data_IF_459981704209
#
_entry.id   IF_459981704209
#
_cell.length_a   1.000
_cell.length_b   1.000
_cell.length_c   1.000
_cell.angle_alpha   90.00
_cell.angle_beta   90.00
_cell.angle_gamma   90.00
#
_symmetry.space_group_name_H-M   'P 1'
#
loop_
_entity.id
_entity.type
_entity.pdbx_description
1 polymer ?
#
# COMPACT_ATOMS: atom_id res chain seq x y z
N UNK A 1 -8.28 -10.42 9.04
CA UNK A 1 -8.86 -11.68 7.78
C UNK A 1 -8.05 -11.80 7.53
N UNK A 2 -6.58 -11.45 7.22
CA UNK A 2 -5.49 -12.34 6.47
C UNK A 2 -4.42 -13.00 7.30
N UNK A 3 -4.36 -12.23 8.61
CA UNK A 3 -4.17 -13.10 9.82
C UNK A 3 -4.92 -13.32 10.60
N UNK A 4 -5.51 -14.84 10.78
CA UNK A 4 -6.46 -15.24 11.46
C UNK A 4 -5.12 -15.42 12.60
N UNK A 5 -5.60 -14.25 13.37
CA UNK A 5 -4.81 -14.48 14.74
C UNK A 5 -5.92 -13.77 15.78
N UNK A 6 -6.00 -15.16 16.35
CA UNK A 6 -6.59 -15.23 17.77
C UNK A 6 -6.46 -13.64 18.57
N UNK A 7 -7.08 -13.22 19.33
CA UNK A 7 -6.45 -12.47 20.64
C UNK A 7 -5.52 -11.41 20.12
N UNK A 8 -5.80 -10.32 18.98
CA UNK A 8 -5.26 -9.32 19.44
C UNK A 8 -6.01 -7.86 20.04
N UNK A 9 -4.94 -7.13 20.63
CA UNK A 9 -6.20 -6.30 21.05
C UNK A 9 -6.79 -5.16 20.62
N UNK A 10 -7.69 -4.91 20.43
CA UNK A 10 -8.86 -3.75 19.32
C UNK A 10 -7.89 -2.54 19.97
N UNK A 11 -7.38 -2.59 21.26
CA UNK A 11 -6.94 -1.12 22.18
C UNK A 11 -6.18 -0.12 20.90
N UNK A 12 -5.29 -0.92 20.55
CA UNK A 12 -3.95 -0.15 19.42
C UNK A 12 -4.84 0.60 18.36
N UNK A 13 -6.24 -0.28 17.48
CA UNK A 13 -6.44 -0.21 16.74
C UNK A 13 -7.62 1.27 16.71
N UNK A 14 -8.14 1.05 18.17
CA UNK A 14 -8.88 2.52 18.72
C UNK A 14 -8.16 3.71 18.85
N UNK A 15 -7.02 3.88 19.46
CA UNK A 15 -6.39 4.52 19.53
C UNK A 15 -5.72 4.88 18.03
N UNK A 16 -5.43 4.23 17.34
CA UNK A 16 -4.79 4.88 15.73
C UNK A 16 -5.56 5.24 15.10
N UNK A 17 -7.25 4.95 15.42
CA UNK A 17 -8.18 5.11 14.80
C UNK A 17 -8.48 7.02 14.79
N UNK A 18 -8.73 6.95 16.18
CA UNK A 18 -8.89 8.36 17.00
C UNK A 18 -7.92 9.64 16.90
N UNK A 19 -6.40 9.28 16.91
CA UNK A 19 -5.52 10.03 16.92
C UNK A 19 -5.44 10.56 15.33
N UNK A 20 -5.00 9.52 14.42
CA UNK A 20 -5.29 9.93 13.04
C UNK A 20 -6.05 10.63 12.59
N UNK A 21 -7.63 10.38 12.89
CA UNK A 21 -8.47 10.93 12.31
C UNK A 21 -9.04 12.39 13.01
N UNK A 22 -8.55 12.63 14.02
CA UNK A 22 -8.38 13.92 15.15
C UNK A 22 -7.03 14.82 14.61
N UNK A 23 -6.01 14.48 14.60
CA UNK A 23 -4.88 14.92 14.00
C UNK A 23 -5.05 15.38 12.59
N UNK A 24 -5.99 14.66 11.49
CA UNK A 24 -5.88 15.41 10.19
C UNK A 24 -6.96 16.34 10.33
N UNK A 25 -8.11 16.61 10.87
CA UNK A 25 -9.14 17.14 11.04
C UNK A 25 -8.75 18.42 11.36
N UNK A 26 -8.10 18.83 12.64
CA UNK A 26 -7.43 19.61 13.45
C UNK A 26 -6.29 20.19 12.40
N UNK A 27 -5.38 19.38 12.15
CA UNK A 27 -4.27 20.24 10.74
C UNK A 27 -5.75 20.93 9.61
N UNK A 28 -6.37 20.50 9.46
CA UNK A 28 -6.96 20.75 8.01
C UNK A 28 -7.45 22.27 8.19
N UNK A 29 -8.26 22.16 9.76
CA UNK A 29 -8.93 23.24 10.30
C UNK A 29 -7.77 24.30 10.45
N UNK A 30 -6.73 24.15 11.02
CA UNK A 30 -5.48 24.90 11.22
C UNK A 30 -5.02 25.57 9.96
N UNK A 31 -4.90 24.74 8.69
CA UNK A 31 -4.39 25.37 7.88
C UNK A 31 -5.45 25.80 6.90
N UNK A 32 -6.30 25.66 6.86
CA UNK A 32 -7.54 26.67 6.41
C UNK A 32 -8.16 27.40 6.66
N UNK A 33 -8.58 27.54 8.53
CA UNK A 33 -8.58 28.97 9.20
C UNK A 33 -7.81 29.52 9.40
N UNK A 34 -6.32 29.06 9.90
CA UNK A 34 -5.47 29.93 10.79
C UNK A 34 -3.84 30.16 9.83
N UNK A 35 -4.43 29.96 8.42
CA UNK A 35 -2.95 29.91 7.20
C UNK A 35 -1.80 29.39 7.51
N UNK A 36 -1.70 28.04 8.74
CA UNK A 36 -0.67 27.48 9.16
C UNK A 36 -0.36 28.25 10.68
N UNK A 37 -0.74 27.47 11.25
CA UNK A 37 0.05 28.08 12.78
C UNK A 37 1.10 27.78 13.16
N UNK A 38 1.90 28.03 14.38
CA UNK A 38 3.57 27.56 14.71
C UNK A 38 2.81 26.06 15.05
N UNK A 39 1.51 26.01 15.56
CA UNK A 39 1.44 24.40 15.76
C UNK A 39 1.60 23.16 15.18
N UNK A 40 1.30 24.00 13.59
CA UNK A 40 0.92 22.51 12.44
C UNK A 40 2.37 21.19 12.72
N UNK A 41 3.01 21.15 13.34
CA UNK A 41 4.34 20.43 13.92
C UNK A 41 4.12 19.56 14.96
N UNK A 42 3.45 19.96 15.89
CA UNK A 42 2.27 19.75 16.69
C UNK A 42 0.59 18.55 16.49
N UNK A 43 0.51 19.11 15.21
CA UNK A 43 -0.74 18.07 15.07
C UNK A 43 -0.19 16.93 13.88
N UNK A 44 0.93 17.40 13.21
CA UNK A 44 1.67 16.48 12.82
C UNK A 44 1.96 15.31 13.72
N UNK A 45 2.50 15.30 14.78
CA UNK A 45 3.37 14.71 15.77
C UNK A 45 1.87 13.62 15.96
N UNK A 46 0.70 14.24 16.48
CA UNK A 46 -1.19 13.40 16.85
C UNK A 46 -0.70 12.64 15.88
N UNK A 47 -1.15 12.74 14.47
CA UNK A 47 -0.86 12.07 13.34
C UNK A 47 0.30 10.75 13.15
N UNK A 48 0.99 10.90 13.24
CA UNK A 48 2.36 9.77 13.64
C UNK A 48 2.02 9.29 14.89
N UNK A 49 1.88 9.55 15.89
CA UNK A 49 1.63 8.89 17.39
C UNK A 49 0.26 7.80 16.70
N UNK A 50 -0.54 8.11 15.80
CA UNK A 50 -2.06 7.66 15.83
C UNK A 50 -1.35 6.15 14.55
N UNK A 51 -0.34 6.54 13.39
CA UNK A 51 0.34 5.77 12.47
C UNK A 51 1.26 4.41 13.43
N UNK A 52 2.01 5.22 14.45
CA UNK A 52 2.61 4.22 15.33
C UNK A 52 1.62 3.18 15.93
N UNK A 53 1.08 3.79 16.50
CA UNK A 53 -0.07 2.75 16.95
C UNK A 53 -0.61 1.48 16.19
N UNK A 54 -0.92 1.94 14.84
CA UNK A 54 -1.36 0.78 13.34
C UNK A 54 -0.24 -0.10 13.57
N UNK A 55 0.85 0.93 13.32
CA UNK A 55 2.24 -0.28 12.89
C UNK A 55 2.52 -1.48 13.87
N UNK A 56 2.38 -0.79 15.44
CA UNK A 56 2.26 -1.95 16.54
C UNK A 56 1.06 -2.51 16.35
N UNK A 57 -0.09 -2.60 16.01
CA UNK A 57 -1.01 -3.62 15.60
C UNK A 57 -1.00 -4.41 14.66
N UNK A 58 0.02 -3.83 13.52
CA UNK A 58 -0.13 -4.98 12.46
C UNK A 58 1.33 -5.34 12.90
N UNK A 59 2.44 -5.41 13.39
CA UNK A 59 3.31 -6.08 13.80
C UNK A 59 2.78 -7.19 15.28
N UNK A 60 1.70 -6.67 16.00
CA UNK A 60 1.67 -8.09 16.85
C UNK A 60 0.32 -8.71 15.98
N UNK A 61 -0.41 -8.31 14.83
CA UNK A 61 -1.05 -9.13 14.21
C UNK A 61 -0.22 -10.00 13.46
N UNK A 62 1.24 -9.58 13.25
CA UNK A 62 1.71 -10.55 12.15
C UNK A 62 2.79 -11.73 13.03
N UNK A 63 3.17 -11.37 14.05
CA UNK A 63 3.81 -11.84 14.93
C UNK A 63 2.82 -13.42 15.56
N UNK A 64 1.52 -13.08 15.14
CA UNK A 64 0.40 -13.96 15.85
C UNK A 64 -0.28 -15.01 15.04
N UNK A 65 0.40 -14.69 13.38
CA UNK A 65 -0.12 -15.79 12.20
C UNK A 65 0.20 -16.95 12.09
N UNK A 66 -1.05 -17.67 12.06
CA UNK A 66 -1.11 -18.76 11.41
C UNK A 66 -0.55 -19.42 10.01
N UNK A 67 -0.50 -18.73 9.18
CA UNK A 67 0.07 -18.92 7.59
C UNK A 67 1.74 -18.47 7.63
N UNK A 68 2.38 -18.69 7.73
CA UNK A 68 3.81 -18.68 7.24
C UNK A 68 4.31 -18.45 6.68
N UNK A 69 3.75 -18.73 4.87
CA UNK A 69 3.70 -18.42 3.65
C UNK A 69 3.05 -17.20 3.59
N UNK A 70 4.09 -15.82 2.55
CA UNK A 70 2.99 -15.07 2.33
C UNK A 70 2.16 -15.28 1.24
N UNK A 71 1.18 -15.01 0.74
CA UNK A 71 0.14 -15.03 -0.89
C UNK A 71 0.88 -13.40 -1.22
N UNK A 72 0.95 -13.21 -2.84
CA UNK A 72 1.67 -12.26 -3.21
C UNK A 72 0.92 -10.84 -2.98
N UNK A 73 -0.02 -11.05 -2.64
CA UNK A 73 -0.65 -9.82 -2.48
C UNK A 73 -0.45 -9.56 -0.74
N UNK A 74 -0.24 -10.56 -0.09
CA UNK A 74 0.24 -10.01 1.23
C UNK A 74 1.62 -9.42 1.34
N UNK A 75 2.94 -9.74 0.19
CA UNK A 75 3.60 -8.92 0.56
C UNK A 75 3.45 -7.92 0.17
N UNK A 76 2.58 -7.25 -1.11
CA UNK A 76 2.21 -5.85 -1.29
C UNK A 76 1.22 -5.01 -0.20
N UNK A 77 1.04 -6.43 0.85
CA UNK A 77 0.48 -5.07 1.75
C UNK A 77 1.40 -5.07 2.95
N UNK A 78 2.49 -5.95 2.97
CA UNK A 78 3.06 -5.76 3.64
C UNK A 78 3.96 -4.29 3.52
N UNK A 79 4.49 -4.36 2.66
CA UNK A 79 5.25 -3.37 1.55
C UNK A 79 4.44 -2.54 2.16
N UNK A 80 3.29 -1.72 1.51
CA UNK A 80 2.65 -0.46 1.95
C UNK A 80 2.88 -0.17 3.55
N UNK A 81 2.37 -1.76 4.10
CA UNK A 81 2.82 -0.72 5.73
C UNK A 81 3.87 -0.13 5.79
N UNK A 82 5.12 -1.22 5.70
CA UNK A 82 6.17 -0.59 6.00
C UNK A 82 6.48 0.38 5.40
N UNK A 83 6.34 0.99 4.25
CA UNK A 83 6.62 2.20 3.44
C UNK A 83 5.90 3.62 4.16
N UNK A 84 4.63 3.23 5.08
CA UNK A 84 4.60 4.44 5.77
C UNK A 84 5.37 5.39 5.96
N UNK A 85 6.66 4.67 6.77
CA UNK A 85 7.48 5.17 7.04
C UNK A 85 8.24 6.43 6.50
N UNK A 86 8.52 6.37 5.17
CA UNK A 86 9.41 6.99 4.16
C UNK A 86 8.07 8.07 4.12
N UNK A 87 6.75 8.58 4.08
CA UNK A 87 6.24 9.70 3.82
C UNK A 87 5.82 10.79 4.98
N UNK A 88 6.17 9.54 6.21
CA UNK A 88 5.81 10.35 7.25
C UNK A 88 7.61 11.02 7.22
N UNK A 89 8.41 10.36 6.83
CA UNK A 89 10.11 11.23 7.33
C UNK A 89 10.59 12.65 6.07
N UNK A 90 9.75 11.88 5.08
CA UNK A 90 9.86 13.40 4.18
C UNK A 90 8.92 14.22 4.48
N UNK A 91 7.36 14.02 4.66
CA UNK A 91 6.43 15.35 4.97
C UNK A 91 7.00 16.00 6.25
N UNK A 92 7.53 15.45 7.22
CA UNK A 92 8.52 16.07 8.48
C UNK A 92 9.45 16.99 7.65
N UNK A 93 10.35 16.52 6.54
CA UNK A 93 11.62 17.21 5.93
C UNK A 93 11.17 18.72 5.28
N UNK A 94 9.87 18.39 4.85
CA UNK A 94 9.47 19.27 3.68
C UNK A 94 8.33 20.06 4.71
N UNK A 95 8.25 20.11 5.79
CA UNK A 95 7.70 20.96 6.93
C UNK A 95 8.73 21.59 7.54
N UNK A 96 10.58 21.71 7.57
CA UNK A 96 10.67 22.66 8.04
C UNK A 96 11.48 23.38 7.12
N UNK A 97 10.47 23.86 6.82
CA UNK A 97 11.08 25.12 5.25
C UNK A 97 11.87 26.09 6.08
N UNK A 98 12.41 26.07 7.00
CA UNK A 98 13.92 26.87 7.98
C UNK A 98 15.24 26.34 7.69
N UNK A 99 15.31 24.87 7.18
CA UNK A 99 16.31 24.07 7.27
C UNK A 99 16.80 25.03 6.10
N UNK A 100 18.02 25.82 5.55
CA UNK A 100 18.13 26.72 4.87
C UNK A 100 18.51 25.54 3.47
N UNK A 101 18.11 24.73 2.85
CA UNK A 101 18.21 23.76 1.77
C UNK A 101 18.10 24.12 0.41
N UNK A 102 18.62 24.36 -0.50
CA UNK A 102 18.62 24.52 -1.73
C UNK A 102 17.28 24.50 -2.41
N UNK A 103 16.65 25.20 -2.77
CA UNK A 103 15.21 25.40 -3.55
C UNK A 103 15.14 24.06 -4.70
N UNK A 104 16.19 23.49 -4.89
CA UNK A 104 16.04 22.48 -6.14
C UNK A 104 15.43 20.87 -5.19
N UNK A 105 16.81 20.99 -4.20
CA UNK A 105 16.43 20.15 -3.02
C UNK A 105 15.53 20.02 -2.44
N UNK A 106 15.07 21.15 -1.83
CA UNK A 106 13.24 21.15 -1.41
C UNK A 106 12.46 20.44 -2.43
N UNK A 107 12.72 21.11 -3.42
CA UNK A 107 11.57 20.28 -4.51
C UNK A 107 10.96 18.82 -4.76
N UNK A 108 12.61 18.44 -4.83
CA UNK A 108 12.53 16.95 -4.65
C UNK A 108 11.95 16.36 -3.41
N UNK A 109 12.24 16.81 -2.63
CA UNK A 109 11.90 16.06 -1.12
C UNK A 109 10.55 16.16 -1.35
N UNK A 110 9.76 17.31 -1.86
CA UNK A 110 8.45 17.32 -2.04
C UNK A 110 7.51 16.60 -3.10
N UNK A 111 8.49 16.08 -4.11
CA UNK A 111 8.14 15.41 -5.31
C UNK A 111 7.99 13.76 -4.45
N UNK A 112 9.06 13.45 -4.19
CA UNK A 112 8.98 12.32 -3.20
C UNK A 112 8.14 11.85 -2.37
N UNK A 113 8.03 13.21 -1.44
CA UNK A 113 6.95 12.67 -0.30
C UNK A 113 5.66 12.30 -1.47
N UNK A 114 5.06 13.07 -2.56
CA UNK A 114 3.60 13.01 -2.98
C UNK A 114 4.01 11.56 -3.81
N UNK A 115 5.21 11.25 -4.39
CA UNK A 115 5.40 10.06 -4.83
C UNK A 115 5.30 8.61 -4.01
N UNK A 116 5.65 9.03 -2.68
CA UNK A 116 5.90 7.33 -1.89
C UNK A 116 4.63 7.65 -1.30
N UNK A 117 3.58 8.66 -1.13
CA UNK A 117 2.43 8.38 -0.82
C UNK A 117 1.24 7.41 -2.04
N UNK A 118 1.73 7.95 -3.06
CA UNK A 118 1.22 7.62 -4.24
C UNK A 118 1.29 6.01 -4.76
N UNK A 119 2.28 5.77 -5.25
CA UNK A 119 3.30 4.96 -6.12
C UNK A 119 4.08 3.99 -5.06
N UNK A 120 4.16 4.16 -3.75
CA UNK A 120 4.67 3.41 -2.74
C UNK A 120 3.52 2.74 -1.60
N UNK A 121 2.59 3.71 -1.04
CA UNK A 121 1.74 3.32 -0.05
C UNK A 121 1.07 2.96 -1.11
N UNK A 122 -0.42 4.00 -1.82
CA UNK A 122 -1.46 3.63 -2.29
C UNK A 122 -1.64 2.44 -3.37
N UNK A 123 -0.61 2.51 -4.21
CA UNK A 123 -0.72 1.88 -5.37
C UNK A 123 -0.44 0.34 -4.63
N UNK A 124 0.58 0.06 -3.82
CA UNK A 124 0.83 -1.22 -3.20
C UNK A 124 -0.12 -1.76 -2.38
N UNK A 125 -1.17 -1.13 -1.48
CA UNK A 125 -2.32 -1.42 -0.76
C UNK A 125 -3.49 -1.90 -1.85
N UNK A 126 -3.47 -1.52 -3.12
CA UNK A 126 -4.50 -1.64 -4.33
C UNK A 126 -4.17 -2.94 -5.05
N UNK A 127 -2.74 -2.87 -5.15
CA UNK A 127 -2.16 -4.12 -5.79
C UNK A 127 -2.56 -5.42 -4.97
N UNK A 128 -2.06 -5.33 -3.71
CA UNK A 128 -2.41 -6.70 -3.05
C UNK A 128 -3.82 -7.01 -2.67
N UNK A 129 -4.64 -5.90 -2.28
CA UNK A 129 -5.75 -6.36 -2.35
C UNK A 129 -6.68 -6.63 -3.14
N UNK A 130 -6.66 -6.38 -4.12
CA UNK A 130 -7.15 -6.48 -5.84
C UNK A 130 -6.79 -7.77 -5.99
N UNK A 131 -5.66 -8.70 -5.81
CA UNK A 131 -5.66 -10.11 -5.53
C UNK A 131 -6.37 -11.00 -4.60
N UNK A 132 -6.94 -10.59 -3.78
CA UNK A 132 -7.55 -11.37 -3.02
C UNK A 132 -9.26 -10.91 -3.05
N UNK A 133 -9.25 -9.92 -3.21
CA UNK A 133 -11.09 -9.18 -3.66
C UNK A 133 -11.48 -9.86 -4.83
N UNK A 134 -10.69 -9.37 -6.12
CA UNK A 134 -11.73 -9.84 -7.24
C UNK A 134 -11.31 -10.84 -7.61
N UNK A 135 -10.44 -12.27 -7.25
CA UNK A 135 -10.51 -13.64 -6.88
C UNK A 135 -11.90 -14.25 -6.39
N UNK A 136 -12.25 -13.61 -4.75
CA UNK A 136 -12.99 -14.08 -4.33
C UNK A 136 -14.52 -13.70 -4.75
N UNK A 137 -14.96 -12.56 -5.39
CA UNK A 137 -15.80 -12.46 -6.18
C UNK A 137 -16.20 -13.12 -7.50
N UNK A 138 -15.69 -13.09 -8.02
CA UNK A 138 -15.47 -14.34 -8.86
C UNK A 138 -15.87 -15.58 -8.51
N UNK A 139 -14.93 -16.07 -7.62
CA UNK A 139 -15.03 -17.53 -7.16
C UNK A 139 -16.84 -17.46 -6.66
N UNK A 140 -17.55 -16.61 -5.73
CA UNK A 140 -18.56 -16.43 -5.25
C UNK A 140 -19.32 -16.42 -6.00
N UNK A 141 -19.13 -16.02 -7.46
CA UNK A 141 -20.37 -15.70 -8.41
C UNK A 141 -20.01 -17.14 -9.14
N UNK A 142 -19.23 -17.52 -9.66
CA UNK A 142 -18.80 -19.15 -10.27
C UNK A 142 -19.43 -20.40 -9.70
N UNK A 143 -18.97 -20.34 -8.45
CA UNK A 143 -18.60 -21.69 -7.64
C UNK A 143 -19.64 -21.84 -6.66
N UNK A 144 -20.12 -20.68 -6.08
CA UNK A 144 -21.22 -20.72 -4.43
C UNK A 144 -22.19 -21.51 -4.60
N UNK A 145 -23.00 -21.61 -6.24
CA UNK A 145 -23.92 -22.98 -6.35
C UNK A 145 -23.01 -24.46 -6.46
N UNK A 146 -21.56 -24.64 -6.19
CA UNK A 146 -21.24 -25.79 -6.55
C UNK A 146 -20.91 -26.49 -4.85
N UNK A 147 -20.39 -25.54 -4.45
CA UNK A 147 -20.03 -25.79 -3.11
C UNK A 147 -20.36 -27.18 -2.19
N UNK A 148 -19.95 -28.02 -2.12
CA UNK A 148 -20.70 -29.20 -1.44
C UNK A 148 -21.47 -30.07 -2.34
N UNK A 149 -21.28 -29.43 -3.55
CA UNK A 149 -21.37 -30.48 -4.74
C UNK A 149 -20.03 -31.34 -5.45
N UNK A 150 -19.56 -30.53 -5.54
CA UNK A 150 -18.03 -30.95 -6.59
C UNK A 150 -16.95 -30.01 -5.61
N UNK A 151 -15.81 -30.20 -6.15
CA UNK A 151 -14.51 -30.08 -5.76
C UNK A 151 -14.63 -28.56 -6.70
N UNK A 152 -14.64 -27.20 -6.02
CA UNK A 152 -14.16 -26.10 -6.25
C UNK A 152 -12.81 -25.41 -6.05
N UNK A 153 -11.98 -24.43 -7.09
CA UNK A 153 -10.67 -23.69 -6.80
C UNK A 153 -11.11 -22.93 -5.73
N UNK A 154 -9.63 -22.68 -4.92
CA UNK A 154 -9.40 -21.90 -4.27
C UNK A 154 -9.74 -20.52 -5.03
N UNK A 155 -9.82 -19.37 -3.80
CA UNK A 155 -9.98 -18.36 -5.15
C UNK A 155 -8.61 -18.00 -5.43
N UNK A 156 -7.81 -18.28 -4.35
CA UNK A 156 -5.81 -17.82 -4.65
C UNK A 156 -5.79 -18.60 -6.19
N UNK A 157 -6.37 -19.71 -6.48
CA UNK A 157 -6.24 -20.28 -7.64
C UNK A 157 -6.71 -19.91 -9.15
N UNK A 158 -7.79 -18.89 -9.13
CA UNK A 158 -8.01 -18.37 -9.97
C UNK A 158 -7.06 -17.48 -10.44
N UNK A 159 -6.29 -16.69 -10.26
CA UNK A 159 -5.28 -16.01 -10.74
C UNK A 159 -3.82 -16.92 -11.36
N UNK A 160 -2.77 -16.25 -11.82
CA UNK A 160 -1.47 -16.89 -12.10
C UNK A 160 -0.69 -16.13 -10.59
N UNK A 161 -0.07 -16.76 -9.97
CA UNK A 161 1.20 -16.39 -9.27
C UNK A 161 2.06 -15.81 -9.43
N UNK A 162 2.39 -16.64 -10.89
CA UNK A 162 3.71 -16.58 -11.29
C UNK A 162 3.65 -15.19 -11.70
N UNK A 163 3.05 -14.64 -12.83
CA UNK A 163 2.59 -13.53 -13.38
C UNK A 163 2.31 -12.09 -12.37
N UNK A 164 1.91 -12.79 -11.01
CA UNK A 164 1.95 -11.33 -9.88
C UNK A 164 3.22 -11.60 -9.25
N UNK A 165 4.59 -12.37 -9.54
CA UNK A 165 5.14 -12.61 -8.81
C UNK A 165 6.15 -11.50 -9.52
N UNK A 166 6.01 -12.06 -11.45
CA UNK A 166 6.99 -11.23 -11.84
C UNK A 166 6.23 -9.62 -11.53
N UNK A 167 5.08 -9.39 -11.41
CA UNK A 167 4.44 -7.95 -11.34
C UNK A 167 5.47 -7.25 -9.98
N UNK A 168 5.19 -8.06 -9.30
CA UNK A 168 5.87 -7.74 -7.92
C UNK A 168 7.20 -7.16 -7.91
N UNK A 169 7.86 -8.03 -8.44
CA UNK A 169 9.23 -7.72 -8.98
C UNK A 169 9.83 -6.43 -9.64
N UNK A 170 8.87 -6.15 -10.66
CA UNK A 170 8.85 -5.42 -11.57
C UNK A 170 8.50 -3.75 -10.71
N UNK A 171 7.61 -4.26 -10.12
CA UNK A 171 6.96 -3.12 -9.50
C UNK A 171 7.78 -2.60 -8.03
N UNK A 172 8.88 -3.43 -7.48
CA UNK A 172 9.70 -3.04 -6.63
C UNK A 172 10.74 -2.52 -7.19
N UNK A 173 11.01 -2.95 -8.35
CA UNK A 173 12.55 -2.50 -9.13
C UNK A 173 12.27 -1.21 -9.70
N UNK A 174 10.90 -0.75 -10.31
CA UNK A 174 10.47 0.63 -10.55
C UNK A 174 10.11 1.45 -9.01
N UNK A 175 9.90 1.38 -8.54
CA UNK A 175 9.61 1.96 -7.31
C UNK A 175 11.73 2.79 -6.89
N UNK A 176 12.47 1.71 -6.59
CA UNK A 176 13.51 1.77 -6.68
C UNK A 176 14.34 3.06 -7.80
N UNK A 177 13.68 2.12 -8.99
CA UNK A 177 14.56 3.63 -10.31
C UNK A 177 13.97 4.87 -9.86
N UNK A 178 12.92 5.21 -9.53
CA UNK A 178 12.29 6.10 -9.48
C UNK A 178 12.42 6.68 -8.24
N UNK A 179 12.35 6.59 -7.09
CA UNK A 179 13.17 7.21 -6.20
C UNK A 179 14.18 7.90 -6.20
N UNK A 180 15.31 6.77 -6.68
CA UNK A 180 16.49 7.14 -7.12
C UNK A 180 17.14 7.96 -8.35
N UNK A 181 16.42 8.24 -9.41
CA UNK A 181 15.91 9.05 -10.24
C UNK A 181 15.61 10.04 -9.80
N UNK A 182 14.51 10.54 -9.45
CA UNK A 182 14.26 11.60 -8.33
C UNK A 182 14.99 12.33 -7.59
N UNK A 183 15.91 11.42 -6.87
CA UNK A 183 17.55 12.27 -6.01
C UNK A 183 17.96 12.17 -6.66
N UNK A 184 18.45 11.78 -7.64
CA UNK A 184 19.91 12.32 -8.87
C UNK A 184 19.15 12.93 -9.23
N UNK A 185 17.77 13.83 -9.39
CA UNK A 185 17.68 14.55 -10.48
C UNK A 185 18.03 14.49 -12.02
N UNK A 186 18.09 12.75 -12.30
CA UNK A 186 18.68 12.41 -13.58
C UNK A 186 17.09 11.83 -14.64
N UNK A 187 17.02 12.28 -15.56
CA UNK A 187 15.94 12.22 -16.77
C UNK A 187 15.84 10.52 -16.79
N UNK A 188 16.95 10.57 -17.64
CA UNK A 188 17.18 9.02 -18.00
C UNK A 188 16.52 8.05 -17.07
N UNK A 189 17.19 7.91 -15.87
CA UNK A 189 16.65 7.07 -14.57
C UNK A 189 15.11 7.19 -14.63
N UNK A 190 14.55 8.36 -14.27
CA UNK A 190 13.27 8.46 -14.30
C UNK A 190 12.33 7.55 -15.25
N UNK A 191 12.64 7.48 -16.64
CA UNK A 191 12.14 7.06 -17.76
C UNK A 191 12.22 5.71 -17.44
N UNK A 192 13.60 4.96 -17.22
CA UNK A 192 13.97 3.83 -17.13
C UNK A 192 12.83 3.38 -15.53
N UNK A 193 12.61 3.98 -14.66
CA UNK A 193 11.60 3.72 -13.64
C UNK A 193 9.99 3.78 -14.16
N UNK A 194 10.06 4.95 -15.04
CA UNK A 194 8.36 4.75 -15.65
C UNK A 194 8.34 3.73 -16.51
N UNK A 195 8.91 3.31 -17.00
CA UNK A 195 9.41 1.87 -17.94
C UNK A 195 8.77 0.63 -17.30
N UNK A 196 9.12 0.03 -16.45
CA UNK A 196 9.24 -0.94 -15.54
C UNK A 196 7.78 -0.87 -15.03
N UNK A 197 7.50 0.41 -14.22
CA UNK A 197 6.13 0.51 -13.56
C UNK A 197 5.14 0.39 -15.14
N UNK A 198 5.10 0.52 -16.01
CA UNK A 198 4.41 0.01 -16.84
C UNK A 198 4.39 -0.88 -17.40
N UNK A 199 5.50 -1.56 -17.25
CA UNK A 199 5.52 -3.59 -17.29
C UNK A 199 4.68 -3.85 -16.24
N UNK A 200 4.82 -3.48 -14.81
CA UNK A 200 3.95 -4.03 -13.97
C UNK A 200 2.55 -3.50 -14.00
N UNK A 201 1.75 -2.28 -14.63
CA UNK A 201 0.79 -2.11 -14.78
C UNK A 201 0.39 -2.99 -15.86
N UNK A 202 1.18 -3.45 -17.02
CA UNK A 202 0.68 -4.99 -18.55
C UNK A 202 0.86 -6.15 -17.44
N UNK A 203 1.41 -7.06 -16.40
CA UNK A 203 1.51 -7.69 -15.92
C UNK A 203 0.26 -7.86 -14.95
N UNK A 204 -0.19 -6.55 -14.13
CA UNK A 204 -1.29 -6.67 -13.43
C UNK A 204 -2.80 -6.79 -14.05
N UNK A 205 -2.87 -6.23 -15.45
CA UNK A 205 -4.01 -5.95 -16.27
C UNK A 205 -4.36 -7.06 -16.85
N UNK A 206 -3.22 -8.11 -17.18
CA UNK A 206 -3.56 -9.71 -17.68
C UNK A 206 -3.88 -10.66 -17.03
N UNK A 207 -3.71 -10.52 -15.79
CA UNK A 207 -4.09 -11.27 -14.71
C UNK A 207 -5.55 -10.89 -13.86
N UNK A 208 -5.71 -9.69 -13.83
CA UNK A 208 -6.80 -8.81 -13.56
C UNK A 208 -8.29 -9.52 -14.63
N UNK A 209 -7.68 -9.36 -15.97
CA UNK A 209 -8.30 -9.96 -17.01
C UNK A 209 -8.75 -11.38 -17.04
N UNK A 210 -7.18 -12.24 -16.47
CA UNK A 210 -7.70 -13.83 -16.34
C UNK A 210 -8.40 -13.87 -15.41
N UNK A 211 -8.87 -13.25 -14.54
CA UNK A 211 -9.46 -13.68 -12.62
C UNK A 211 -11.08 -13.23 -13.46
N UNK A 212 -11.10 -11.94 -14.26
CA UNK A 212 -12.36 -11.69 -14.44
C UNK A 212 -13.11 -12.19 -15.37
N UNK A 213 -12.70 -12.74 -16.63
CA UNK A 213 -12.55 -13.85 -17.50
C UNK A 213 -13.16 -15.05 -17.42
N UNK A 214 -12.47 -15.76 -15.92
CA UNK A 214 -12.44 -17.54 -15.54
C UNK A 214 -13.86 -17.81 -15.22
N UNK A 215 -14.07 -18.56 -15.81
CA UNK A 215 -15.64 -19.19 -15.41
C UNK A 215 -15.77 -20.87 -15.14
N UNK A 216 -16.07 -20.93 -14.44
CA UNK A 216 -16.79 -22.63 -13.91
C UNK A 216 -16.98 -23.56 -15.00
N UNK A 217 -16.00 -24.17 -15.17
CA UNK A 217 -15.89 -25.47 -16.21
C UNK A 217 -17.29 -26.42 -15.94
N UNK A 218 -18.15 -26.33 -17.39
CA UNK A 218 -18.96 -27.18 -16.86
C UNK A 218 -18.91 -28.81 -16.97
N UNK A 219 -19.07 -29.32 -15.75
CA UNK A 219 -18.94 -30.73 -15.60
C UNK A 219 -19.99 -31.58 -16.40
N UNK A 220 -19.19 -31.92 -17.28
CA UNK A 220 -19.87 -33.38 -18.14
C UNK A 220 -20.26 -34.56 -17.50
#
# INVERSE_FOLDING_TARGET
MFLVSHQVSDKSLKFAYYFTNIGLVILTIDWLLLHGSIFIPVWGAIIITGIVFFMIFVAQSYKKRIKKILDIGMKHTMLAVFSLALPIVLGILASVKSIGFDQGFYFRIVLLYGFSLFFVFITSIILGQTYKTIPFIIWLVEYKALVGKQKTPLPKEIYSEKLAEWQFYFYISSIITLITGILLANHLVIEIGAALLLITALLYNINVFKIVFHKAKPVG
#
